data_IF_225326299199
#
_entry.id   IF_225326299199
#
_cell.length_a   1.000
_cell.length_b   1.000
_cell.length_c   1.000
_cell.angle_alpha   90.00
_cell.angle_beta   90.00
_cell.angle_gamma   90.00
#
_symmetry.space_group_name_H-M   'P 1'
#
loop_
_entity.id
_entity.type
_entity.pdbx_description
1 polymer ?
#
# COMPACT_ATOMS: atom_id res chain seq x y z
N UNK A 1 -8.78 -7.76 -10.58
CA UNK A 1 -7.86 -6.13 -11.16
C UNK A 1 -8.13 -6.20 -12.43
N UNK A 2 -7.82 -5.15 -12.96
CA UNK A 2 -7.91 -4.95 -14.70
C UNK A 2 -6.94 -3.40 -14.88
N UNK A 3 -6.36 -3.49 -16.27
CA UNK A 3 -5.87 -2.79 -17.01
C UNK A 3 -4.23 -2.37 -16.65
N UNK A 4 -3.90 -1.61 -16.91
CA UNK A 4 -2.02 -1.68 -16.78
C UNK A 4 -1.63 0.09 -15.69
N UNK A 5 -0.83 -0.19 -15.26
CA UNK A 5 -0.15 1.15 -14.42
C UNK A 5 1.08 1.16 -14.30
N UNK A 6 1.68 2.53 -14.67
CA UNK A 6 2.50 2.91 -14.48
C UNK A 6 3.34 3.82 -13.42
N UNK A 7 3.57 2.66 -12.70
CA UNK A 7 4.75 3.36 -10.93
C UNK A 7 5.79 3.68 -11.06
N UNK A 8 5.88 5.13 -10.25
CA UNK A 8 7.13 5.61 -10.28
C UNK A 8 7.87 5.55 -8.95
N UNK A 9 8.79 4.97 -8.64
CA UNK A 9 9.31 5.06 -7.01
C UNK A 9 10.48 5.58 -7.14
N UNK A 10 10.71 6.67 -6.19
CA UNK A 10 12.37 6.79 -6.74
C UNK A 10 12.45 7.27 -7.86
N UNK A 11 13.41 7.01 -8.63
CA UNK A 11 13.80 6.77 -10.14
C UNK A 11 13.64 5.81 -10.57
N UNK A 12 12.66 4.90 -10.47
CA UNK A 12 12.63 4.00 -11.16
C UNK A 12 11.12 3.63 -11.59
N UNK A 13 10.68 3.17 -12.55
CA UNK A 13 9.26 3.14 -13.45
C UNK A 13 8.84 1.37 -13.79
N UNK A 14 8.14 1.10 -12.62
CA UNK A 14 7.54 -0.11 -12.90
C UNK A 14 6.16 -0.37 -13.63
N UNK A 15 6.37 -1.15 -14.71
CA UNK A 15 5.04 -1.23 -15.56
C UNK A 15 4.08 -2.33 -15.10
N UNK A 16 3.02 -2.23 -14.46
CA UNK A 16 2.36 -3.57 -13.69
C UNK A 16 1.48 -3.80 -14.45
N UNK A 17 1.04 -5.25 -14.60
CA UNK A 17 0.11 -5.55 -14.91
C UNK A 17 -1.10 -6.49 -15.06
N UNK A 18 -2.26 -6.49 -15.12
CA UNK A 18 -3.26 -7.17 -13.75
C UNK A 18 -2.92 -8.99 -13.45
N UNK A 19 -2.52 -8.36 -12.18
CA UNK A 19 -2.09 -9.65 -11.46
C UNK A 19 -0.84 -9.15 -10.83
N UNK A 20 0.04 -8.59 -11.38
CA UNK A 20 1.15 -8.20 -10.53
C UNK A 20 1.05 -7.54 -9.39
N UNK A 21 2.10 -7.29 -8.52
CA UNK A 21 2.31 -6.36 -7.35
C UNK A 21 3.78 -5.84 -7.20
N UNK A 22 3.65 -4.50 -6.71
CA UNK A 22 4.76 -3.60 -6.34
C UNK A 22 4.99 -3.65 -4.66
N UNK A 23 5.56 -3.77 -4.13
CA UNK A 23 6.21 -3.44 -2.98
C UNK A 23 7.27 -2.29 -2.89
N UNK A 24 7.28 -1.73 -1.93
CA UNK A 24 8.32 -0.44 -1.81
C UNK A 24 8.17 -0.02 -0.18
N UNK A 25 8.75 0.57 0.30
CA UNK A 25 8.78 1.68 1.32
C UNK A 25 8.20 2.50 1.27
N UNK A 26 6.99 2.78 1.82
CA UNK A 26 5.55 3.94 1.30
C UNK A 26 6.41 5.11 2.23
N UNK A 27 7.82 5.49 2.64
CA UNK A 27 8.66 6.91 2.58
C UNK A 27 8.83 7.07 1.77
N UNK A 28 9.02 6.84 0.69
CA UNK A 28 9.85 6.86 -0.79
C UNK A 28 8.58 8.06 -1.53
N UNK A 29 9.29 8.53 -2.44
CA UNK A 29 8.79 9.58 -3.38
C UNK A 29 8.18 9.06 -4.32
N UNK A 30 6.66 8.74 -4.64
CA UNK A 30 5.89 7.83 -5.43
C UNK A 30 4.68 8.54 -6.13
N UNK A 31 4.59 8.28 -7.32
CA UNK A 31 3.49 8.52 -8.02
C UNK A 31 3.29 7.35 -9.31
N UNK A 32 2.28 7.64 -9.32
CA UNK A 32 1.29 6.55 -10.30
C UNK A 32 0.94 7.58 -11.80
N UNK A 33 1.00 7.04 -12.91
CA UNK A 33 -0.31 7.21 -14.05
C UNK A 33 -1.13 6.07 -14.57
N UNK A 34 -2.18 5.98 -15.16
CA UNK A 34 -2.82 4.90 -16.17
C UNK A 34 -2.03 5.31 -17.29
N UNK A 35 -1.13 4.12 -17.96
CA UNK A 35 -0.46 4.81 -19.22
C UNK A 35 -1.77 4.63 -20.67
N UNK A 36 -2.91 3.85 -20.41
CA UNK A 36 -3.89 3.40 -21.30
C UNK A 36 -4.97 4.27 -21.57
N UNK A 37 -5.81 4.05 -22.71
CA UNK A 37 -7.15 4.94 -22.40
C UNK A 37 -8.20 4.05 -22.48
N UNK A 38 -8.00 2.54 -21.08
CA UNK A 38 -8.54 2.16 -20.68
C UNK A 38 -8.74 2.32 -19.42
N UNK A 39 -9.71 2.22 -18.40
CA UNK A 39 -9.95 2.01 -17.37
C UNK A 39 -8.74 1.09 -16.24
N UNK A 40 -8.36 1.53 -15.77
CA UNK A 40 -7.52 0.66 -14.36
C UNK A 40 -8.08 0.54 -13.61
N UNK A 41 -8.04 -0.52 -12.72
CA UNK A 41 -8.40 -0.59 -11.73
C UNK A 41 -6.46 -1.17 -10.62
N UNK A 42 -6.84 -0.56 -9.44
CA UNK A 42 -5.61 -1.02 -8.85
C UNK A 42 -5.57 -0.90 -7.26
N UNK A 43 -5.32 -2.15 -6.00
CA UNK A 43 -5.97 -2.05 -5.02
C UNK A 43 -4.41 -1.38 -4.16
N UNK A 44 -4.25 -0.30 -3.20
CA UNK A 44 -3.33 0.39 -2.93
C UNK A 44 -3.53 -0.13 -1.18
N UNK A 45 -2.66 -0.52 -0.82
CA UNK A 45 -2.43 -1.09 0.49
C UNK A 45 -1.35 -0.20 1.37
N UNK A 46 -2.06 1.06 2.10
CA UNK A 46 -0.17 1.57 2.56
C UNK A 46 -0.73 0.98 4.37
N UNK A 47 0.66 0.59 4.74
CA UNK A 47 0.56 0.17 6.33
C UNK A 47 1.95 1.33 6.87
N UNK A 48 1.34 1.72 8.04
CA UNK A 48 2.55 2.15 8.76
C UNK A 48 2.15 2.38 10.20
N UNK A 49 2.83 2.53 10.82
CA UNK A 49 3.04 2.81 12.62
C UNK A 49 3.69 3.71 13.00
N UNK A 50 3.12 4.64 13.85
CA UNK A 50 3.96 5.61 13.96
C UNK A 50 4.74 5.29 15.28
N UNK A 51 5.67 6.00 14.90
CA UNK A 51 7.40 5.83 15.63
C UNK A 51 6.63 5.50 17.21
N UNK A 52 7.24 4.78 17.95
CA UNK A 52 6.62 4.31 19.07
C UNK A 52 5.42 3.65 20.04
N UNK A 53 4.58 3.32 18.58
CA UNK A 53 3.32 2.92 18.70
C UNK A 53 4.04 0.99 18.36
N UNK A 54 3.90 0.74 19.38
CA UNK A 54 4.00 -1.11 19.34
C UNK A 54 2.75 -1.44 19.17
N UNK A 55 2.44 -1.97 18.05
CA UNK A 55 0.70 -2.57 17.35
C UNK A 55 -0.18 -3.52 18.60
N UNK A 56 1.39 -4.60 18.81
CA UNK A 56 0.96 -5.61 19.74
C UNK A 56 0.37 -4.84 21.18
N UNK A 57 0.65 -4.26 21.86
CA UNK A 57 0.69 -3.46 23.28
C UNK A 57 -0.81 -2.56 23.23
N UNK A 58 -1.41 -2.29 21.44
CA UNK A 58 -2.70 -1.90 21.95
C UNK A 58 -4.19 -2.90 21.80
N UNK A 59 -4.07 -3.63 21.39
CA UNK A 59 -4.78 -5.10 21.55
C UNK A 59 -5.02 -6.02 22.23
N UNK A 60 -4.21 -5.86 22.80
CA UNK A 60 -4.68 -6.62 24.43
C UNK A 60 -5.24 -6.19 25.62
N UNK A 61 -5.57 -5.23 26.02
CA UNK A 61 -6.32 -4.16 26.83
C UNK A 61 -7.85 -4.62 26.41
N UNK A 62 -8.65 -5.10 25.86
CA UNK A 62 -9.96 -5.68 26.19
C UNK A 62 -10.60 -6.78 26.28
N UNK A 63 -9.87 -7.60 27.74
CA UNK A 63 -10.86 -8.72 28.24
C UNK A 63 -10.72 -8.26 29.32
N UNK A 64 -11.01 -7.90 30.24
CA UNK A 64 -11.05 -7.85 31.84
C UNK A 64 -12.42 -7.64 32.35
N UNK A 65 -13.69 -8.65 31.88
CA UNK A 65 -15.01 -8.37 32.25
C UNK A 65 -14.85 -8.46 34.07
N UNK A 66 -15.50 -7.57 34.03
CA UNK A 66 -15.34 -7.07 35.55
C UNK A 66 -16.68 -7.96 35.99
N UNK A 67 -16.79 -8.81 37.01
CA UNK A 67 -17.72 -9.37 37.45
C UNK A 67 -18.08 -8.42 38.94
#
# INVERSE_FOLDING_TARGET
>A
MRGQLDYFVEKELFHLEAGDSLLFASKLRHRWRNPSGNVTTALVIISGFAEGIQPHVTHLKKSSGNK
#
